data_IF_108540078501
#
_entry.id   IF_108540078501
#
_cell.length_a   1.000
_cell.length_b   1.000
_cell.length_c   1.000
_cell.angle_alpha   90.00
_cell.angle_beta   90.00
_cell.angle_gamma   90.00
#
_symmetry.space_group_name_H-M   'P 1'
#
loop_
_entity.id
_entity.type
_entity.pdbx_description
1 polymer ?
#
# COMPACT_ATOMS: atom_id res chain seq x y z
N UNK A 1 -52.83 -1.96 43.37
CA UNK A 1 -51.58 -1.51 44.22
C UNK A 1 -51.85 -0.47 45.09
N UNK A 2 -51.70 -0.18 45.51
CA UNK A 2 -51.94 1.03 46.54
C UNK A 2 -50.74 1.84 46.79
N UNK A 3 -50.50 3.20 46.13
CA UNK A 3 -49.25 3.91 46.35
C UNK A 3 -49.29 4.69 47.69
N UNK A 4 -48.12 4.80 48.62
CA UNK A 4 -47.87 5.50 49.77
C UNK A 4 -48.62 7.13 49.53
N UNK A 5 -48.97 7.69 48.26
CA UNK A 5 -49.65 8.50 48.34
C UNK A 5 -51.51 8.47 48.84
N UNK A 6 -52.33 7.29 49.17
CA UNK A 6 -53.64 7.31 49.13
C UNK A 6 -54.27 6.84 48.03
N UNK A 7 -52.98 6.31 46.54
CA UNK A 7 -53.85 6.55 45.53
C UNK A 7 -53.90 4.96 45.16
N UNK A 8 -55.13 4.91 44.90
CA UNK A 8 -55.47 3.14 44.91
C UNK A 8 -55.77 3.07 43.13
N UNK A 9 -54.77 2.34 42.48
CA UNK A 9 -54.70 1.60 41.49
C UNK A 9 -54.90 0.34 41.40
N UNK A 10 -55.58 -0.01 40.19
CA UNK A 10 -56.54 -0.96 40.20
C UNK A 10 -56.23 -1.25 38.54
N UNK A 11 -55.22 -1.97 38.48
CA UNK A 11 -54.60 -2.47 37.06
C UNK A 11 -55.29 -3.57 36.75
N UNK A 12 -55.52 -3.49 35.22
CA UNK A 12 -55.85 -5.09 34.34
C UNK A 12 -54.77 -5.46 33.95
N UNK A 13 -54.24 -6.93 34.04
CA UNK A 13 -53.15 -6.99 33.38
C UNK A 13 -53.91 -7.32 32.04
N UNK A 14 -54.01 -6.50 31.02
CA UNK A 14 -54.21 -6.32 29.70
C UNK A 14 -53.69 -7.55 29.02
N UNK A 15 -54.23 -8.35 28.34
CA UNK A 15 -53.92 -9.27 27.06
C UNK A 15 -54.16 -8.81 25.78
N UNK A 16 -53.88 -7.59 26.05
CA UNK A 16 -54.13 -6.70 24.64
C UNK A 16 -52.90 -6.81 24.15
N UNK A 17 -52.42 -7.66 23.06
CA UNK A 17 -50.92 -7.89 22.25
C UNK A 17 -50.69 -6.23 21.54
N UNK A 18 -49.79 -5.60 22.13
CA UNK A 18 -49.75 -4.58 21.52
C UNK A 18 -49.57 -4.87 20.32
N UNK A 19 -50.07 -4.74 19.29
CA UNK A 19 -49.83 -4.55 18.04
C UNK A 19 -48.87 -3.69 17.34
N UNK A 20 -47.68 -4.44 16.96
CA UNK A 20 -46.67 -3.25 16.53
C UNK A 20 -47.39 -2.88 15.21
N UNK A 21 -48.38 -1.88 15.25
CA UNK A 21 -48.89 -1.28 14.24
C UNK A 21 -47.88 0.45 13.97
N UNK A 22 -47.56 0.68 13.05
CA UNK A 22 -47.13 1.58 12.62
C UNK A 22 -47.77 2.57 13.12
N UNK A 23 -47.26 3.71 13.91
CA UNK A 23 -48.41 5.21 14.18
C UNK A 23 -49.00 5.87 13.20
N UNK A 24 -50.53 6.58 13.08
CA UNK A 24 -50.80 6.84 12.08
C UNK A 24 -50.04 8.72 11.61
N UNK A 25 -49.81 8.15 10.79
CA UNK A 25 -49.17 8.60 9.80
C UNK A 25 -49.03 10.40 9.86
N UNK A 26 -47.87 10.63 11.12
CA UNK A 26 -47.65 12.01 10.78
C UNK A 26 -47.91 12.85 9.74
N UNK A 27 -48.37 14.23 9.77
CA UNK A 27 -48.39 14.73 8.72
C UNK A 27 -47.34 15.89 8.41
N UNK A 28 -46.44 15.43 8.61
CA UNK A 28 -44.99 15.51 8.15
C UNK A 28 -45.31 15.81 7.03
N UNK A 29 -45.69 17.07 6.13
CA UNK A 29 -45.20 16.70 4.46
C UNK A 29 -43.98 16.10 4.10
N UNK A 30 -44.10 15.19 3.72
CA UNK A 30 -42.59 14.23 2.96
C UNK A 30 -42.49 14.98 1.61
N UNK A 31 -40.91 15.50 1.66
CA UNK A 31 -41.04 16.53 0.78
C UNK A 31 -41.06 15.41 -0.71
N UNK A 32 -41.72 15.31 -1.31
CA UNK A 32 -41.71 14.37 -1.79
C UNK A 32 -40.44 14.79 -3.46
N UNK A 33 -40.71 16.18 -3.70
CA UNK A 33 -39.85 16.26 -5.00
C UNK A 33 -38.28 16.07 -4.72
N UNK A 34 -37.85 16.27 -3.25
CA UNK A 34 -36.45 16.46 -2.91
C UNK A 34 -36.40 14.85 -3.05
N UNK A 35 -37.17 13.97 -2.44
CA UNK A 35 -36.83 12.02 -2.72
C UNK A 35 -36.96 12.15 -3.84
N UNK A 36 -37.75 11.95 -5.09
CA UNK A 36 -37.79 11.67 -6.07
C UNK A 36 -36.65 12.49 -6.85
N UNK A 37 -35.74 13.00 -6.67
CA UNK A 37 -34.56 13.53 -7.29
C UNK A 37 -33.47 13.16 -7.00
N UNK A 38 -33.37 13.20 -6.04
CA UNK A 38 -32.45 12.05 -5.27
C UNK A 38 -32.41 10.91 -5.51
N UNK A 39 -33.36 10.19 -5.89
CA UNK A 39 -33.87 8.46 -6.13
C UNK A 39 -33.50 8.41 -7.11
N UNK A 40 -33.79 9.75 -8.15
CA UNK A 40 -33.02 9.77 -9.93
C UNK A 40 -31.92 10.15 -9.71
N UNK A 41 -31.03 11.08 -8.94
CA UNK A 41 -29.82 10.99 -8.90
C UNK A 41 -28.46 9.60 -8.66
N UNK A 42 -29.55 9.02 -7.52
CA UNK A 42 -28.87 7.42 -7.01
C UNK A 42 -29.10 6.90 -8.09
N UNK A 43 -29.86 6.10 -8.46
CA UNK A 43 -30.49 5.98 -9.78
C UNK A 43 -29.22 5.76 -10.84
N UNK A 44 -29.29 6.78 -11.08
CA UNK A 44 -28.07 7.53 -12.47
C UNK A 44 -26.62 6.80 -11.72
N UNK A 45 -26.05 7.09 -10.98
CA UNK A 45 -25.14 6.47 -10.20
C UNK A 45 -24.91 4.73 -10.39
N UNK A 46 -26.33 4.38 -10.05
CA UNK A 46 -25.87 2.52 -10.04
C UNK A 46 -25.72 2.20 -11.09
N UNK A 47 -26.74 2.91 -12.42
CA UNK A 47 -26.22 2.40 -13.33
C UNK A 47 -24.89 2.58 -14.06
N UNK A 48 -24.47 3.67 -14.01
CA UNK A 48 -23.37 4.09 -14.42
C UNK A 48 -22.40 3.37 -13.55
N UNK A 49 -22.09 3.10 -12.22
CA UNK A 49 -21.57 1.86 -11.79
C UNK A 49 -21.58 0.52 -11.88
N UNK A 50 -22.67 0.44 -12.25
CA UNK A 50 -23.29 -1.32 -12.88
C UNK A 50 -22.97 -1.30 -14.42
N UNK A 51 -22.97 -0.47 -15.29
CA UNK A 51 -21.89 -0.43 -16.58
C UNK A 51 -20.59 -0.17 -16.33
N UNK A 52 -19.74 0.07 -15.66
CA UNK A 52 -18.61 0.36 -15.24
C UNK A 52 -18.02 -1.14 -14.80
N UNK A 53 -18.68 -2.05 -14.11
CA UNK A 53 -18.58 -3.02 -13.85
C UNK A 53 -17.74 -4.52 -14.25
N UNK A 54 -18.56 -4.07 -16.01
CA UNK A 54 -18.02 -4.91 -16.82
C UNK A 54 -16.63 -4.67 -17.35
N UNK A 55 -16.10 -3.29 -17.11
CA UNK A 55 -14.64 -2.66 -17.75
C UNK A 55 -14.22 -2.29 -16.03
N UNK A 56 -14.17 -2.53 -15.16
CA UNK A 56 -13.86 -2.15 -13.31
C UNK A 56 -12.80 -3.82 -13.72
N UNK A 57 -12.61 -4.19 -14.59
CA UNK A 57 -11.93 -5.87 -14.28
C UNK A 57 -10.51 -5.13 -15.10
N UNK A 58 -11.30 -3.84 -15.81
CA UNK A 58 -9.63 -3.56 -17.32
C UNK A 58 -9.70 -2.18 -16.76
N UNK A 59 -9.72 -1.45 -15.91
CA UNK A 59 -9.96 0.18 -16.03
C UNK A 59 -9.27 0.63 -14.74
N UNK A 60 -8.10 0.08 -14.23
CA UNK A 60 -7.17 0.30 -12.85
C UNK A 60 -6.20 1.79 -13.32
N UNK A 61 -6.63 2.46 -14.33
CA UNK A 61 -5.85 3.68 -14.95
C UNK A 61 -6.56 4.62 -15.44
N UNK A 62 -7.30 5.28 -14.71
CA UNK A 62 -8.03 6.39 -15.14
C UNK A 62 -7.48 7.59 -14.77
N UNK A 63 -7.07 8.25 -13.64
CA UNK A 63 -6.68 9.26 -12.99
C UNK A 63 -5.62 8.76 -11.56
N UNK A 64 -4.38 8.65 -11.77
CA UNK A 64 -3.42 8.37 -10.45
C UNK A 64 -3.41 10.23 -9.43
N UNK A 65 -4.11 9.97 -8.66
CA UNK A 65 -4.00 11.05 -8.45
C UNK A 65 -2.43 11.42 -7.57
N UNK A 66 -1.83 10.34 -7.82
CA UNK A 66 -0.10 9.82 -7.16
C UNK A 66 0.13 8.66 -8.13
N UNK A 67 1.52 9.50 -8.39
CA UNK A 67 2.07 9.06 -10.03
C UNK A 67 3.71 8.62 -8.61
N UNK A 68 4.43 7.36 -8.80
CA UNK A 68 5.29 6.93 -8.38
C UNK A 68 6.55 6.28 -9.21
N UNK A 69 7.86 7.20 -9.14
CA UNK A 69 8.88 6.79 -9.82
C UNK A 69 10.06 6.36 -9.16
N UNK A 70 11.07 5.77 -9.55
CA UNK A 70 12.37 4.80 -8.62
C UNK A 70 13.23 5.27 -9.63
N UNK A 71 14.04 6.28 -9.36
CA UNK A 71 15.72 6.84 -10.39
C UNK A 71 16.67 5.81 -9.20
N UNK A 72 17.49 4.96 -9.87
CA UNK A 72 18.39 4.09 -9.87
C UNK A 72 19.65 4.69 -9.61
N UNK A 73 20.71 5.14 -8.41
CA UNK A 73 21.86 5.67 -8.54
C UNK A 73 22.38 4.91 -9.19
N UNK A 74 24.17 5.20 -10.08
CA UNK A 74 24.88 4.58 -10.74
C UNK A 74 25.78 4.61 -9.92
N UNK A 75 26.05 4.94 -8.88
CA UNK A 75 27.57 4.57 -7.69
C UNK A 75 27.20 3.87 -7.02
N UNK A 76 27.62 2.85 -6.68
CA UNK A 76 27.54 1.28 -5.50
C UNK A 76 28.00 2.42 -4.44
N UNK A 77 27.38 2.08 -3.50
CA UNK A 77 28.09 2.70 -2.24
C UNK A 77 28.28 1.64 -0.86
N UNK A 78 29.38 1.49 0.07
CA UNK A 78 29.31 0.47 0.55
C UNK A 78 28.63 0.96 2.20
N UNK A 79 27.85 -0.57 2.34
CA UNK A 79 26.63 -0.69 3.09
C UNK A 79 27.72 -0.66 4.55
N UNK A 80 27.44 0.32 5.83
CA UNK A 80 27.92 -0.28 6.99
C UNK A 80 27.25 -1.19 8.43
N UNK A 81 26.26 -1.21 7.66
CA UNK A 81 25.09 -2.04 8.41
C UNK A 81 25.26 -3.60 8.76
N UNK A 82 24.89 -4.35 9.78
CA UNK A 82 25.04 -5.53 9.79
C UNK A 82 24.41 -6.61 8.96
N UNK A 83 25.42 -7.26 7.89
CA UNK A 83 25.06 -8.52 7.08
C UNK A 83 25.31 -9.25 7.13
N UNK A 84 24.81 -10.78 6.98
CA UNK A 84 25.58 -12.08 6.93
C UNK A 84 26.79 -12.22 6.16
N UNK A 85 26.38 -11.06 5.15
CA UNK A 85 27.75 -11.12 4.13
C UNK A 85 29.09 -10.43 4.42
N UNK A 86 30.25 -11.29 4.42
CA UNK A 86 31.29 -10.38 4.92
C UNK A 86 31.89 -9.55 3.74
N UNK A 87 32.63 -8.24 4.52
CA UNK A 87 33.18 -8.07 3.39
C UNK A 87 34.22 -7.97 2.22
N UNK A 88 34.40 -7.82 1.22
CA UNK A 88 35.56 -7.95 0.64
C UNK A 88 36.80 -7.18 0.70
N UNK A 89 37.24 -7.04 1.38
CA UNK A 89 38.68 -6.36 1.08
C UNK A 89 38.78 -4.88 2.13
N UNK A 90 37.41 -5.15 2.98
CA UNK A 90 37.66 -3.97 3.94
C UNK A 90 36.99 -2.94 3.00
N UNK A 91 36.06 -2.93 2.20
CA UNK A 91 35.13 -2.49 1.70
C UNK A 91 33.46 -2.54 1.99
N UNK A 92 32.90 -2.22 3.18
CA UNK A 92 31.49 -2.86 3.18
C UNK A 92 30.69 -3.92 2.32
N UNK A 93 29.68 -4.19 2.29
CA UNK A 93 28.82 -4.83 1.21
C UNK A 93 28.18 -3.51 0.26
N UNK A 94 28.27 -3.96 -1.02
CA UNK A 94 27.75 -2.66 -2.23
C UNK A 94 26.55 -2.46 -1.46
N UNK A 95 26.05 -1.25 -1.77
CA UNK A 95 24.58 -1.15 -1.65
C UNK A 95 24.38 -0.03 -2.97
N UNK A 96 23.33 -0.01 -3.61
CA UNK A 96 22.46 0.49 -4.38
C UNK A 96 21.44 1.87 -4.22
N UNK A 97 21.75 3.32 -3.86
CA UNK A 97 21.16 4.12 -3.52
C UNK A 97 19.98 4.35 -4.62
N UNK A 98 18.81 4.58 -4.37
CA UNK A 98 17.19 4.36 -5.01
C UNK A 98 16.53 5.88 -4.86
N UNK A 99 16.70 6.33 -5.65
CA UNK A 99 15.51 7.73 -5.45
C UNK A 99 14.15 7.57 -5.47
N UNK A 100 13.48 7.42 -4.81
CA UNK A 100 11.69 7.31 -4.47
C UNK A 100 11.29 8.50 -4.48
N UNK A 101 10.88 8.70 -5.97
CA UNK A 101 9.85 10.37 -6.20
C UNK A 101 8.52 10.13 -6.28
N UNK A 102 7.44 10.87 -5.45
CA UNK A 102 6.50 10.73 -5.44
C UNK A 102 5.79 11.92 -5.56
N UNK A 103 4.62 12.07 -6.41
CA UNK A 103 4.15 13.38 -6.71
C UNK A 103 2.55 13.18 -6.70
N UNK A 104 2.22 14.27 -6.03
CA UNK A 104 0.57 13.77 -5.74
C UNK A 104 -0.17 15.26 -7.25
N UNK A 105 -1.19 15.19 -7.53
CA UNK A 105 -1.66 16.02 -8.31
C UNK A 105 -2.88 16.85 -7.52
N UNK A 106 -2.82 16.21 -6.23
CA UNK A 106 -4.00 16.84 -5.35
C UNK A 106 -3.47 16.43 -3.86
N UNK A 107 -3.80 17.71 -3.26
CA UNK A 107 -2.89 17.38 -1.52
C UNK A 107 -3.25 15.88 -1.08
N UNK A 108 -2.88 15.00 -0.53
CA UNK A 108 -3.08 13.96 -0.10
C UNK A 108 -2.37 13.44 1.43
N UNK A 109 -3.42 13.32 2.16
CA UNK A 109 -3.25 12.79 3.56
C UNK A 109 -2.76 11.27 4.20
N UNK A 110 -2.22 11.44 4.62
CA UNK A 110 -1.44 9.83 5.66
C UNK A 110 -0.85 8.99 4.24
N UNK A 111 -0.15 9.47 3.61
CA UNK A 111 0.21 8.79 2.25
C UNK A 111 1.44 7.94 3.28
N UNK A 112 0.93 6.01 2.82
CA UNK A 112 1.59 5.21 3.65
C UNK A 112 2.63 4.69 2.23
N UNK A 113 3.83 4.72 1.81
CA UNK A 113 4.60 3.65 1.22
C UNK A 113 5.37 2.58 1.90
N UNK A 114 5.38 1.78 0.91
CA UNK A 114 6.15 0.04 1.65
C UNK A 114 6.87 -0.57 0.68
N UNK A 115 8.16 -0.80 0.83
CA UNK A 115 8.91 -1.14 -0.37
C UNK A 115 8.93 -2.77 -0.26
N UNK A 116 8.62 -3.28 -0.76
CA UNK A 116 8.54 -5.09 -0.63
C UNK A 116 10.28 -5.38 -1.77
N UNK A 117 10.66 -6.92 -1.36
CA UNK A 117 12.46 -7.13 -2.00
C UNK A 117 11.75 -8.63 -1.37
N UNK A 118 12.28 -9.47 -2.67
CA UNK A 118 12.86 -10.91 -2.38
C UNK A 118 14.08 -11.10 -1.38
N UNK A 119 13.70 -11.89 -0.88
CA UNK A 119 14.91 -12.13 0.05
C UNK A 119 16.51 -13.00 -1.12
N UNK A 120 17.01 -12.51 -0.98
CA UNK A 120 18.28 -12.30 0.11
C UNK A 120 18.35 -10.84 0.15
N UNK A 121 17.90 -9.77 -0.96
CA UNK A 121 18.10 -8.69 -1.08
C UNK A 121 17.69 -7.90 -0.02
N UNK A 122 18.01 -6.72 0.96
CA UNK A 122 17.11 -5.65 2.25
C UNK A 122 17.83 -4.50 1.38
N UNK A 123 16.22 -3.97 2.40
CA UNK A 123 16.85 -2.62 2.12
C UNK A 123 16.55 -1.34 3.66
N UNK A 124 17.39 -0.25 3.53
CA UNK A 124 17.56 0.26 4.34
C UNK A 124 16.21 0.67 5.44
N UNK A 125 15.16 0.73 4.75
CA UNK A 125 14.05 0.94 5.51
C UNK A 125 12.90 0.81 4.05
N UNK A 126 12.09 -0.19 5.03
CA UNK A 126 11.07 -0.50 3.96
C UNK A 126 9.95 -0.27 4.60
N UNK A 127 9.73 0.95 5.16
CA UNK A 127 8.02 1.84 5.59
C UNK A 127 8.55 3.29 5.76
N UNK A 128 7.81 4.12 4.65
CA UNK A 128 7.58 5.22 5.07
C UNK A 128 6.07 5.72 5.08
N UNK A 129 5.80 7.00 6.21
CA UNK A 129 4.73 7.17 6.62
C UNK A 129 4.89 9.02 6.38
N UNK A 130 4.62 9.54 5.02
CA UNK A 130 4.18 10.73 4.67
C UNK A 130 2.65 11.38 5.23
N UNK A 131 3.08 12.68 5.86
CA UNK A 131 1.96 13.32 6.99
C UNK A 131 1.14 13.87 5.57
N UNK A 132 1.63 14.39 5.04
CA UNK A 132 0.95 15.72 3.53
C UNK A 132 1.51 15.37 2.22
N UNK A 133 1.16 15.07 1.03
CA UNK A 133 2.36 15.25 0.07
C UNK A 133 0.99 16.01 -0.97
N UNK A 134 2.19 17.30 -1.07
CA UNK A 134 0.94 18.14 -1.81
C UNK A 134 1.36 18.64 -3.05
N UNK A 135 2.94 18.54 -3.60
CA UNK A 135 3.62 17.91 -4.95
C UNK A 135 4.44 17.54 -5.25
N UNK A 136 5.97 16.88 -5.09
CA UNK A 136 7.10 16.01 -5.45
C UNK A 136 7.22 15.90 -3.82
N UNK A 137 7.37 14.77 -2.73
CA UNK A 137 8.24 14.59 -2.10
C UNK A 137 9.14 13.05 -2.39
N UNK A 138 10.46 13.33 -2.60
CA UNK A 138 11.62 12.10 -2.59
C UNK A 138 11.94 11.65 -1.45
N UNK A 139 11.79 10.33 -1.68
CA UNK A 139 12.54 9.14 -0.73
C UNK A 139 13.84 8.61 -0.96
N UNK A 140 15.32 8.85 -0.51
CA UNK A 140 15.87 7.72 -0.42
C UNK A 140 16.01 6.06 0.46
N UNK A 141 16.24 5.59 -0.39
CA UNK A 141 16.60 4.21 0.12
C UNK A 141 17.65 3.36 -0.49
N UNK A 142 18.25 2.96 0.09
CA UNK A 142 19.50 1.69 -0.40
C UNK A 142 19.18 0.53 -0.26
N UNK A 143 19.17 -0.29 -1.54
CA UNK A 143 18.85 -1.72 -1.08
C UNK A 143 20.42 -2.28 -1.77
N UNK A 144 20.54 -3.11 -0.53
CA UNK A 144 21.95 -3.92 -0.27
C UNK A 144 21.65 -5.58 0.27
N UNK A 145 22.79 -7.09 -0.16
CA UNK A 145 22.42 -8.09 0.10
C UNK A 145 22.52 -7.88 1.79
N UNK A 146 21.64 -9.34 2.03
CA UNK A 146 21.55 -9.76 3.54
C UNK A 146 22.63 -10.86 3.84
N UNK A 147 22.15 -11.29 2.66
CA UNK A 147 22.52 -13.30 2.44
C UNK A 147 23.64 -13.55 1.75
N UNK A 148 23.99 -14.41 2.01
CA UNK A 148 25.10 -14.72 1.12
C UNK A 148 24.60 -15.93 -0.14
N UNK A 149 23.61 -15.33 -0.85
CA UNK A 149 23.07 -16.28 -2.11
C UNK A 149 22.41 -15.70 -2.98
N UNK A 150 22.23 -15.78 -4.30
CA UNK A 150 21.74 -15.41 -5.61
C UNK A 150 20.45 -14.98 -5.33
N UNK A 151 19.81 -13.98 -5.37
CA UNK A 151 18.19 -13.24 -5.52
C UNK A 151 17.51 -13.50 -6.53
N UNK A 152 16.31 -14.48 -6.49
CA UNK A 152 15.60 -14.50 -7.55
C UNK A 152 15.17 -13.57 -8.46
N UNK A 153 14.73 -12.36 -8.19
CA UNK A 153 14.68 -11.18 -9.01
C UNK A 153 15.19 -9.96 -8.61
N UNK A 154 16.14 -8.90 -9.15
CA UNK A 154 16.52 -7.85 -8.61
C UNK A 154 15.47 -6.49 -8.69
N UNK A 155 13.86 -6.84 -8.52
CA UNK A 155 13.14 -5.72 -8.33
C UNK A 155 12.37 -5.87 -7.01
N UNK A 156 12.57 -4.35 -6.90
CA UNK A 156 12.07 -4.12 -5.55
C UNK A 156 10.10 -3.49 -5.84
N UNK A 157 9.21 -3.84 -5.03
CA UNK A 157 7.83 -3.62 -5.40
C UNK A 157 7.51 -2.91 -4.54
N UNK A 158 7.26 -1.55 -4.67
CA UNK A 158 6.84 -0.38 -3.97
C UNK A 158 5.56 0.25 -3.82
N UNK A 159 4.87 0.09 -2.86
CA UNK A 159 3.34 -0.29 -2.34
C UNK A 159 2.59 1.23 -2.10
N UNK A 160 1.91 1.94 -2.22
CA UNK A 160 1.32 2.98 -2.08
C UNK A 160 0.23 3.10 -1.99
N UNK A 161 -0.38 3.57 -0.58
CA UNK A 161 -1.37 3.29 0.00
C UNK A 161 -1.72 4.73 0.04
N UNK A 162 -2.90 5.16 -0.05
CA UNK A 162 -3.31 6.65 0.34
C UNK A 162 -4.58 6.95 0.46
N UNK A 163 -5.36 7.81 1.08
CA UNK A 163 -7.38 8.23 1.26
C UNK A 163 -7.05 9.05 -0.24
N UNK A 164 -7.65 9.21 -0.94
CA UNK A 164 -8.29 9.90 -1.58
C UNK A 164 -9.12 11.14 -1.25
N UNK A 165 -9.51 12.33 -1.90
CA UNK A 165 -10.65 13.30 -1.61
C UNK A 165 -11.71 13.10 -1.58
N UNK A 166 -11.93 12.15 -1.87
CA UNK A 166 -13.29 11.30 -1.90
C UNK A 166 -13.96 10.18 -0.63
N UNK A 167 -12.34 10.22 0.27
CA UNK A 167 -12.22 9.23 1.67
C UNK A 167 -11.91 7.89 1.54
N UNK A 168 -12.12 7.21 -0.13
CA UNK A 168 -12.17 6.11 -0.77
C UNK A 168 -10.43 5.34 -0.90
N UNK A 169 -10.07 4.52 0.21
CA UNK A 169 -8.93 4.16 0.12
C UNK A 169 -8.21 3.71 -1.17
N UNK A 170 -7.15 4.20 -1.79
CA UNK A 170 -6.59 3.81 -2.97
C UNK A 170 -4.93 3.33 -3.04
N UNK A 171 -4.51 2.09 -3.61
CA UNK A 171 -3.61 1.30 -3.42
C UNK A 171 -2.81 1.64 -4.99
N UNK A 172 -1.55 2.27 -5.18
CA UNK A 172 -0.77 2.36 -6.37
C UNK A 172 0.64 1.37 -6.26
N UNK A 173 0.64 0.10 -7.06
CA UNK A 173 2.01 -0.48 -6.91
C UNK A 173 2.91 -0.45 -8.27
N UNK A 174 3.94 -0.29 -7.46
CA UNK A 174 4.81 0.47 -8.91
C UNK A 174 6.28 -0.61 -8.50
N UNK A 175 6.71 -1.13 -9.88
CA UNK A 175 7.71 -2.10 -9.69
C UNK A 175 9.03 -1.30 -10.16
N UNK A 176 10.42 -1.33 -9.30
CA UNK A 176 11.68 -0.74 -9.65
C UNK A 176 12.85 -1.57 -9.83
N UNK A 177 13.62 -1.61 -10.22
CA UNK A 177 14.35 -2.80 -11.02
C UNK A 177 15.91 -1.90 -9.71
N UNK A 178 16.00 -2.48 -9.66
CA UNK A 178 17.58 -1.78 -8.26
C UNK A 178 18.62 -2.42 -9.10
N UNK A 179 18.83 -2.33 -10.64
CA UNK A 179 19.60 -2.03 -11.66
C UNK A 179 20.10 -0.75 -11.65
N UNK A 180 21.51 -0.69 -11.74
CA UNK A 180 22.52 0.23 -12.10
C UNK A 180 22.17 1.44 -13.53
N UNK A 181 21.41 1.93 -14.32
CA UNK A 181 21.10 2.12 -15.56
C UNK A 181 22.11 2.51 -16.87
N UNK A 182 23.29 2.13 -16.20
CA UNK A 182 24.58 2.77 -16.96
C UNK A 182 25.47 1.71 -17.34
N UNK A 183 25.44 -0.15 -16.58
CA UNK A 183 26.36 -1.03 -17.16
C UNK A 183 25.55 -2.08 -17.76
N UNK A 184 25.32 -1.75 -19.20
CA UNK A 184 25.00 -2.76 -19.99
C UNK A 184 25.15 -4.25 -19.63
N UNK A 185 25.96 -4.70 -18.40
CA UNK A 185 26.27 -6.32 -18.69
C UNK A 185 25.03 -6.59 -16.81
N UNK A 186 24.67 -6.95 -17.15
CA UNK A 186 23.67 -8.22 -16.28
C UNK A 186 24.55 -9.12 -16.33
N UNK A 187 25.48 -9.66 -16.94
CA UNK A 187 26.59 -10.61 -16.88
C UNK A 187 27.78 -9.98 -15.69
N UNK A 188 28.10 -8.73 -15.47
CA UNK A 188 29.42 -7.83 -14.61
C UNK A 188 28.66 -7.78 -13.40
N UNK A 189 27.35 -7.43 -13.08
CA UNK A 189 26.75 -7.76 -12.07
C UNK A 189 26.47 -9.04 -11.49
N UNK A 190 25.94 -9.95 -12.41
CA UNK A 190 25.97 -11.39 -11.99
C UNK A 190 27.32 -12.34 -11.93
N UNK A 191 28.42 -11.64 -12.10
CA UNK A 191 30.09 -11.61 -11.95
C UNK A 191 30.63 -11.55 -10.88
N UNK A 192 30.41 -9.97 -10.73
CA UNK A 192 30.58 -9.69 -9.45
C UNK A 192 29.67 -10.65 -8.33
N UNK A 193 28.99 -10.56 -8.28
CA UNK A 193 28.08 -11.88 -7.52
C UNK A 193 28.31 -13.34 -7.51
N UNK A 194 28.67 -13.52 -8.66
CA UNK A 194 29.16 -14.60 -9.08
C UNK A 194 30.79 -15.18 -8.10
N UNK A 195 31.72 -14.15 -8.54
CA UNK A 195 32.47 -13.57 -8.02
C UNK A 195 32.88 -13.41 -6.75
N UNK A 196 31.86 -13.44 -6.01
CA UNK A 196 31.46 -12.92 -4.44
C UNK A 196 31.34 -14.46 -3.64
N UNK A 197 30.17 -15.18 -4.68
CA UNK A 197 30.00 -16.44 -4.27
C UNK A 197 31.16 -17.25 -4.34
N UNK A 198 31.95 -17.47 -5.69
CA UNK A 198 32.88 -18.30 -5.52
C UNK A 198 34.05 -18.12 -5.20
N UNK A 199 34.84 -16.88 -4.57
CA UNK A 199 36.06 -16.46 -3.92
C UNK A 199 35.28 -17.01 -2.24
N UNK A 200 33.66 -17.07 -1.89
CA UNK A 200 33.41 -17.23 -0.48
C UNK A 200 33.54 -19.27 -1.15
N UNK A 201 33.25 -19.63 -1.82
CA UNK A 201 32.99 -21.23 -2.28
C UNK A 201 34.42 -21.48 -2.34
N UNK A 202 35.79 -21.29 -1.84
CA UNK A 202 37.35 -22.33 -2.16
C UNK A 202 37.22 -23.46 -1.43
N UNK A 203 36.28 -23.99 -1.08
CA UNK A 203 37.25 -25.23 -0.27
C UNK A 203 35.91 -26.17 0.33
N UNK A 204 35.01 -26.98 -0.26
CA UNK A 204 33.88 -27.71 -0.26
C UNK A 204 33.58 -28.37 -1.20
N UNK A 205 34.54 -28.17 -2.55
CA UNK A 205 34.33 -29.24 -4.00
C UNK A 205 35.48 -30.07 -3.96
N UNK A 206 36.62 -30.26 -2.61
CA UNK A 206 37.43 -31.48 -2.60
C UNK A 206 36.63 -32.36 -1.53
N UNK A 207 35.90 -32.88 -1.88
CA UNK A 207 35.15 -34.06 -0.87
C UNK A 207 35.29 -35.34 -1.66
N UNK A 208 36.64 -36.11 -0.81
CA UNK A 208 35.96 -37.71 -1.30
C UNK A 208 36.41 -38.75 -2.48
N UNK A 209 38.23 -38.55 -2.82
CA UNK A 209 38.12 -40.08 -3.41
C UNK A 209 39.49 -40.32 -2.38
#
# INVERSE_FOLDING_TARGET
MLGEAGQVQVAYLGTDPSLFVAPPTETREINYDHTDKELATLHKVIKASTKDTGALVGMGRGESDLLVYGTVGTQLEAWGGETRVPPLQGEGVPAVPVALRITAHTPLNTVRVNITVDKPLGVTQDTFVLRTVCDTSQIMVKFYQADPYVPPSLSATVVTSYVSHTGAPRINTVQVEAVTPGHTDLALFSLFFFLYLFSFFPLLFFLKI
#
